data_IF_791791954561
#
_entry.id   IF_791791954561
#
_cell.length_a   1.000
_cell.length_b   1.000
_cell.length_c   1.000
_cell.angle_alpha   90.00
_cell.angle_beta   90.00
_cell.angle_gamma   90.00
#
_symmetry.space_group_name_H-M   'P 1'
#
loop_
_entity.id
_entity.type
_entity.pdbx_description
1 polymer ?
#
# COMPACT_ATOMS: atom_id res chain seq x y z
N UNK A 1 14.13 -6.81 17.30
CA UNK A 1 13.62 -7.00 17.00
C UNK A 1 14.75 -8.15 15.71
N UNK A 2 14.27 -9.80 16.08
CA UNK A 2 15.32 -10.45 14.81
C UNK A 2 15.11 -10.27 13.84
N UNK A 3 15.86 -9.65 12.36
CA UNK A 3 15.32 -9.68 11.33
C UNK A 3 14.49 -10.77 10.48
N UNK A 4 13.54 -10.77 9.95
CA UNK A 4 13.49 -12.14 8.59
C UNK A 4 14.41 -11.67 7.57
N UNK A 5 14.75 -12.77 6.97
CA UNK A 5 15.50 -12.23 6.48
C UNK A 5 15.24 -12.17 4.47
N UNK A 6 14.04 -12.29 4.26
CA UNK A 6 13.37 -12.75 2.95
C UNK A 6 12.78 -11.04 2.43
N UNK A 7 14.02 -10.34 2.10
CA UNK A 7 13.13 -8.93 1.27
C UNK A 7 13.48 -9.32 -0.06
N UNK A 8 12.57 -9.06 -1.05
CA UNK A 8 12.14 -9.39 -2.20
C UNK A 8 12.42 -7.88 -3.30
N UNK A 9 13.00 -6.60 -2.59
CA UNK A 9 13.21 -5.67 -3.04
C UNK A 9 14.96 -5.31 -2.87
N UNK A 10 15.23 -4.08 -3.49
CA UNK A 10 16.71 -3.65 -3.57
C UNK A 10 17.36 -3.37 -2.64
N UNK A 11 16.71 -2.59 -1.50
CA UNK A 11 16.95 -1.96 -0.65
C UNK A 11 16.60 -3.11 0.98
N UNK A 12 17.36 -2.84 1.99
CA UNK A 12 17.02 -3.68 3.60
C UNK A 12 16.19 -3.37 3.65
N UNK A 13 15.36 -4.10 4.58
CA UNK A 13 14.02 -3.90 5.31
C UNK A 13 14.49 -2.47 6.45
N UNK A 14 16.04 -2.53 7.27
CA UNK A 14 15.74 -1.60 8.72
C UNK A 14 16.06 -0.60 7.88
N UNK A 15 16.31 -0.07 6.67
CA UNK A 15 16.78 0.93 5.31
C UNK A 15 15.52 1.49 4.90
N UNK A 16 14.65 0.79 4.37
CA UNK A 16 13.17 1.09 4.51
C UNK A 16 12.17 1.58 5.35
N UNK A 17 12.88 1.05 6.50
CA UNK A 17 11.45 1.30 8.00
C UNK A 17 11.95 2.49 8.54
N UNK A 18 13.59 3.04 8.10
CA UNK A 18 14.04 4.15 8.80
C UNK A 18 13.95 5.68 8.20
N UNK A 19 13.94 6.76 9.24
CA UNK A 19 13.57 8.01 9.30
C UNK A 19 14.77 8.83 7.80
N UNK A 20 15.76 7.53 8.34
CA UNK A 20 17.27 8.40 7.07
C UNK A 20 16.54 7.83 5.64
N UNK A 21 16.18 6.72 5.60
CA UNK A 21 15.46 6.57 4.08
C UNK A 21 14.12 7.65 3.70
N UNK A 22 13.20 7.64 4.21
CA UNK A 22 12.26 8.78 4.37
C UNK A 22 12.41 10.54 3.97
N UNK A 23 14.07 10.44 4.59
CA UNK A 23 14.83 11.64 4.49
C UNK A 23 15.10 12.14 2.66
N UNK A 24 15.94 10.84 2.60
CA UNK A 24 16.77 10.72 1.36
C UNK A 24 16.64 9.23 0.34
N UNK A 25 15.31 9.45 -0.10
CA UNK A 25 14.57 7.91 -0.81
C UNK A 25 15.91 7.93 -1.86
N UNK A 26 15.92 6.48 -1.99
CA UNK A 26 16.33 5.98 -3.42
C UNK A 26 15.48 5.04 -3.84
N UNK A 27 15.40 4.87 -5.52
CA UNK A 27 14.51 4.36 -6.28
C UNK A 27 14.40 2.60 -5.53
N UNK A 28 12.85 2.52 -5.01
CA UNK A 28 12.81 0.93 -4.54
C UNK A 28 12.02 -0.03 -5.47
N UNK A 29 12.45 -1.21 -6.19
CA UNK A 29 12.21 -1.75 -6.63
C UNK A 29 11.92 -3.23 -6.50
N UNK A 30 10.53 -3.72 -6.59
CA UNK A 30 10.67 -5.31 -6.65
C UNK A 30 11.30 -6.25 -7.67
N UNK A 31 12.13 -7.06 -7.13
CA UNK A 31 13.06 -7.84 -8.23
C UNK A 31 12.35 -8.71 -8.80
N UNK A 32 13.02 -8.07 -10.16
CA UNK A 32 12.29 -9.37 -11.51
C UNK A 32 10.97 -9.20 -11.81
N UNK A 33 10.48 -7.76 -11.45
CA UNK A 33 8.86 -7.63 -11.71
C UNK A 33 8.83 -6.88 -12.75
N UNK A 34 9.95 -5.88 -13.27
CA UNK A 34 9.62 -4.92 -14.70
C UNK A 34 10.71 -6.19 -15.93
N UNK A 35 11.58 -6.99 -15.24
CA UNK A 35 12.12 -7.77 -16.64
C UNK A 35 11.21 -8.50 -16.52
N UNK A 36 10.52 -9.33 -16.42
CA UNK A 36 9.35 -10.64 -16.51
C UNK A 36 8.26 -9.88 -17.24
N UNK A 37 8.02 -8.33 -17.22
CA UNK A 37 6.55 -7.87 -17.91
C UNK A 37 7.27 -7.12 -18.50
N UNK A 38 8.50 -6.83 -19.55
CA UNK A 38 9.45 -5.79 -20.05
C UNK A 38 8.33 -5.46 -21.40
N UNK A 39 7.01 -5.96 -22.12
CA UNK A 39 6.29 -5.88 -22.84
C UNK A 39 5.41 -5.01 -22.08
N UNK A 40 4.70 -5.04 -21.29
CA UNK A 40 3.57 -4.21 -20.33
C UNK A 40 4.51 -3.36 -20.58
N UNK A 41 5.28 -3.18 -20.16
CA UNK A 41 5.93 -1.51 -19.34
C UNK A 41 6.25 -0.76 -20.46
N UNK A 42 6.70 -1.19 -21.56
CA UNK A 42 7.32 -0.48 -23.32
C UNK A 42 5.90 -0.06 -23.99
N UNK A 43 4.66 -0.67 -23.80
CA UNK A 43 3.48 -0.85 -24.15
C UNK A 43 3.24 1.19 -23.57
N UNK A 44 2.72 0.65 -21.82
CA UNK A 44 2.61 1.95 -21.32
C UNK A 44 3.03 2.76 -21.35
N UNK A 45 4.32 2.71 -21.85
CA UNK A 45 4.56 4.21 -21.82
C UNK A 45 4.74 4.77 -23.24
N UNK A 46 4.53 3.94 -24.56
CA UNK A 46 3.67 5.03 -25.45
C UNK A 46 1.94 5.52 -25.37
N UNK A 47 1.76 5.43 -24.22
CA UNK A 47 0.58 5.97 -24.37
C UNK A 47 0.64 7.39 -23.38
N UNK A 48 -0.24 8.26 -23.72
CA UNK A 48 -0.30 9.59 -23.28
C UNK A 48 -1.03 9.98 -21.99
N UNK A 49 -2.49 9.49 -21.94
CA UNK A 49 -3.71 9.65 -20.63
C UNK A 49 -2.71 8.61 -19.52
N UNK A 50 -3.45 8.73 -18.19
CA UNK A 50 -3.68 8.00 -16.97
C UNK A 50 -4.77 6.91 -16.97
N UNK A 51 -5.82 7.36 -17.82
CA UNK A 51 -7.03 6.15 -18.15
C UNK A 51 -6.54 5.01 -19.49
N UNK A 52 -6.07 5.61 -20.36
CA UNK A 52 -5.54 4.76 -21.16
C UNK A 52 -4.82 3.42 -20.54
N UNK A 53 -3.14 4.27 -19.76
CA UNK A 53 -2.26 3.14 -19.15
C UNK A 53 -3.34 2.46 -17.93
N UNK A 54 -3.94 2.89 -17.52
CA UNK A 54 -4.49 2.34 -16.13
C UNK A 54 -5.92 1.02 -16.69
N UNK A 55 -6.21 1.53 -18.04
CA UNK A 55 -7.17 0.32 -18.83
C UNK A 55 -5.89 -0.49 -19.49
N UNK A 56 -5.02 -0.29 -19.70
CA UNK A 56 -4.25 -1.62 -20.48
C UNK A 56 -3.44 -2.60 -19.43
N UNK A 57 -3.13 -1.80 -18.27
CA UNK A 57 -2.57 -2.36 -17.14
C UNK A 57 -3.39 -3.41 -16.52
N UNK A 58 -4.99 -2.89 -16.51
CA UNK A 58 -6.21 -3.55 -15.47
C UNK A 58 -6.16 -5.14 -16.70
N UNK A 59 -5.92 -4.78 -18.18
CA UNK A 59 -6.83 -5.76 -18.86
C UNK A 59 -5.25 -6.80 -19.13
N UNK A 60 -4.00 -6.28 -18.93
CA UNK A 60 -2.95 -7.39 -18.84
C UNK A 60 -3.15 -8.15 -17.61
N UNK A 61 -3.47 -7.65 -16.63
CA UNK A 61 -3.73 -8.06 -14.94
C UNK A 61 -4.89 -9.02 -15.65
N UNK A 62 -6.16 -9.07 -16.25
CA UNK A 62 -7.42 -9.66 -16.30
C UNK A 62 -6.95 -11.30 -17.21
N UNK A 63 -5.87 -10.75 -18.02
CA UNK A 63 -5.02 -11.55 -18.97
C UNK A 63 -4.34 -13.04 -17.96
N UNK A 64 -3.43 -12.01 -17.35
CA UNK A 64 -2.26 -12.60 -17.10
C UNK A 64 -2.58 -13.74 -15.87
N UNK A 65 -3.39 -12.97 -14.93
CA UNK A 65 -4.07 -14.36 -13.81
C UNK A 65 -5.35 -14.44 -14.15
N UNK A 66 -5.66 -14.79 -15.26
CA UNK A 66 -6.76 -15.03 -15.37
C UNK A 66 -8.09 -14.92 -14.85
N UNK A 67 -8.27 -13.66 -14.55
CA UNK A 67 -8.99 -12.83 -13.79
C UNK A 67 -10.83 -13.37 -14.45
N UNK A 68 -10.93 -13.71 -15.14
CA UNK A 68 -12.41 -13.96 -15.65
C UNK A 68 -12.76 -15.12 -16.03
N UNK A 69 -11.72 -16.24 -15.26
CA UNK A 69 -11.90 -17.69 -15.41
C UNK A 69 -12.57 -18.34 -14.61
N UNK A 70 -12.78 -17.58 -13.06
CA UNK A 70 -13.91 -18.04 -12.12
C UNK A 70 -15.03 -17.85 -12.41
N UNK A 71 -15.87 -17.27 -13.93
CA UNK A 71 -17.03 -17.51 -14.76
C UNK A 71 -17.35 -19.40 -14.81
N UNK A 72 -16.35 -19.25 -15.00
CA UNK A 72 -16.63 -21.18 -15.34
C UNK A 72 -16.77 -22.03 -13.94
N UNK A 73 -17.44 -21.76 -12.65
CA UNK A 73 -17.28 -22.23 -11.79
C UNK A 73 -19.00 -22.04 -11.67
N UNK A 74 -19.46 -22.98 -11.26
CA UNK A 74 -21.17 -23.61 -11.73
C UNK A 74 -21.89 -22.38 -11.01
N UNK A 75 -21.87 -21.59 -10.03
CA UNK A 75 -22.56 -20.93 -9.18
C UNK A 75 -21.91 -19.26 -10.17
N UNK A 76 -23.96 -18.63 -10.59
CA UNK A 76 -24.29 -17.56 -10.99
C UNK A 76 -23.33 -16.47 -10.39
N UNK A 77 -22.61 -15.63 -10.96
CA UNK A 77 -22.37 -14.16 -11.07
C UNK A 77 -21.47 -13.57 -11.45
N UNK A 78 -21.12 -12.47 -13.11
CA UNK A 78 -20.30 -12.12 -13.80
C UNK A 78 -19.74 -11.40 -12.78
N UNK A 79 -19.60 -10.86 -11.80
CA UNK A 79 -19.25 -9.68 -10.70
C UNK A 79 -18.17 -10.48 -9.85
N UNK A 80 -18.14 -12.16 -10.19
CA UNK A 80 -17.07 -13.06 -9.26
C UNK A 80 -15.82 -12.65 -9.35
N UNK A 81 -15.39 -12.03 -10.90
CA UNK A 81 -13.83 -12.14 -11.28
C UNK A 81 -13.06 -11.24 -10.80
N UNK A 82 -13.87 -9.56 -10.78
CA UNK A 82 -13.72 -8.62 -9.56
C UNK A 82 -13.20 -8.89 -7.92
N UNK A 83 -14.03 -10.23 -7.73
CA UNK A 83 -14.09 -10.85 -6.42
C UNK A 83 -12.75 -11.01 -6.15
N UNK A 84 -11.97 -11.39 -7.44
CA UNK A 84 -10.67 -12.39 -6.66
C UNK A 84 -9.54 -12.05 -7.61
N UNK A 85 -9.56 -10.22 -7.46
CA UNK A 85 -8.51 -9.80 -8.22
C UNK A 85 -8.06 -8.86 -6.90
N UNK A 86 -6.83 -7.91 -7.13
CA UNK A 86 -6.24 -7.16 -6.43
C UNK A 86 -6.59 -5.35 -6.23
N UNK A 87 -8.07 -5.49 -7.15
CA UNK A 87 -9.03 -4.89 -6.76
C UNK A 87 -10.05 -4.89 -5.50
N UNK A 88 -10.42 -6.51 -5.14
CA UNK A 88 -10.61 -6.53 -4.08
C UNK A 88 -9.74 -6.10 -2.75
N UNK A 89 -8.84 -6.57 -3.02
CA UNK A 89 -8.10 -6.31 -1.56
C UNK A 89 -7.82 -4.74 -1.64
N UNK A 90 -7.70 -3.93 -2.62
CA UNK A 90 -7.69 -2.47 -2.40
C UNK A 90 -8.97 -1.82 -2.15
N UNK A 91 -9.76 -2.53 -2.13
CA UNK A 91 -11.41 -2.33 -2.02
C UNK A 91 -11.68 -2.55 -0.52
N UNK A 92 -11.16 -3.64 0.03
CA UNK A 92 -11.50 -4.49 1.22
C UNK A 92 -10.66 -3.38 2.48
N UNK A 93 -9.21 -2.61 2.13
CA UNK A 93 -8.80 -2.08 2.83
C UNK A 93 -9.27 -0.42 3.11
N UNK A 94 -9.80 0.14 1.79
CA UNK A 94 -10.90 1.23 2.07
C UNK A 94 -11.65 1.25 2.91
N UNK A 95 -12.31 -0.41 2.92
CA UNK A 95 -13.54 -0.11 3.94
C UNK A 95 -13.08 -0.75 5.09
N UNK A 96 -12.28 -1.58 5.47
CA UNK A 96 -11.48 -1.55 7.03
C UNK A 96 -10.00 -2.66 6.76
N UNK A 97 -8.83 -1.65 7.34
CA UNK A 97 -7.59 -2.27 7.54
C UNK A 97 -7.20 -3.37 8.23
N UNK A 98 -8.23 -3.83 8.76
CA UNK A 98 -8.01 -5.08 9.73
C UNK A 98 -8.81 -6.24 9.29
N UNK A 99 -9.22 -6.15 7.86
CA UNK A 99 -10.10 -7.03 7.74
C UNK A 99 -9.22 -8.11 6.80
N UNK A 100 -9.82 -9.21 6.66
CA UNK A 100 -8.87 -10.40 5.87
C UNK A 100 -7.83 -9.59 4.22
N UNK A 101 -8.69 -8.92 3.78
CA UNK A 101 -8.14 -8.37 2.80
C UNK A 101 -6.67 -7.29 3.19
N UNK A 102 -7.02 -7.03 4.22
CA UNK A 102 -6.00 -5.78 4.92
C UNK A 102 -5.17 -6.74 5.47
N UNK A 103 -4.90 -7.83 6.36
CA UNK A 103 -3.94 -8.57 6.26
C UNK A 103 -3.38 -9.51 5.30
N UNK A 104 -3.71 -9.74 3.68
CA UNK A 104 -3.29 -9.73 2.93
C UNK A 104 -2.36 -8.58 2.36
N UNK A 105 -2.56 -7.55 2.19
CA UNK A 105 -2.16 -6.34 1.90
C UNK A 105 -0.41 -6.13 2.66
N UNK A 106 -1.27 -5.60 4.14
CA UNK A 106 0.17 -6.11 5.06
C UNK A 106 1.10 -7.11 5.24
N UNK A 107 0.36 -8.14 4.69
CA UNK A 107 1.41 -9.53 4.59
C UNK A 107 2.32 -9.59 3.03
N UNK A 108 1.87 -8.74 2.42
CA UNK A 108 2.64 -8.27 1.27
C UNK A 108 3.56 -7.60 0.91
N UNK A 109 3.13 -6.20 2.07
CA UNK A 109 4.43 -5.20 2.65
C UNK A 109 5.39 -5.95 2.95
N UNK A 110 5.60 -7.27 4.21
CA UNK A 110 6.41 -7.73 4.84
C UNK A 110 7.00 -8.60 4.21
N UNK A 111 6.19 -9.30 3.03
CA UNK A 111 6.62 -10.28 2.35
C UNK A 111 7.71 -9.68 1.36
N UNK A 112 7.67 -8.72 1.26
CA UNK A 112 8.15 -7.29 -0.52
C UNK A 112 9.46 -6.71 0.41
N UNK A 113 9.32 -5.82 1.20
CA UNK A 113 9.78 -4.89 2.04
C UNK A 113 10.62 -5.69 3.06
N UNK A 114 9.95 -6.99 3.84
CA UNK A 114 10.59 -7.40 4.98
C UNK A 114 10.20 -6.64 6.24
N UNK A 115 9.10 -5.63 6.36
CA UNK A 115 8.21 -4.54 6.96
C UNK A 115 7.19 -5.07 7.88
N UNK A 116 6.97 -5.98 8.94
CA UNK A 116 6.23 -6.60 10.04
C UNK A 116 4.93 -5.59 10.38
N UNK A 117 3.98 -6.04 10.36
CA UNK A 117 2.76 -5.04 10.90
C UNK A 117 3.20 -4.78 12.36
N UNK A 118 2.74 -3.81 12.76
CA UNK A 118 2.77 -3.40 14.04
C UNK A 118 1.55 -2.92 14.60
N UNK A 119 0.25 -4.01 13.84
CA UNK A 119 -1.35 -3.38 14.33
C UNK A 119 -2.30 -4.33 13.26
N UNK A 120 -2.65 -5.26 13.77
CA UNK A 120 -3.96 -6.23 13.16
C UNK A 120 -4.79 -6.56 14.02
N UNK A 121 -6.39 -5.71 14.23
CA UNK A 121 -7.21 -5.25 15.18
C UNK A 121 -6.26 -5.35 16.89
N UNK A 122 -5.49 -5.80 17.10
CA UNK A 122 -4.64 -5.05 18.17
C UNK A 122 -3.54 -4.87 17.85
N UNK A 123 -2.80 -4.13 18.53
CA UNK A 123 -1.16 -3.77 18.50
C UNK A 123 -0.36 -5.44 18.72
N UNK A 124 0.63 -5.63 17.46
CA UNK A 124 1.66 -6.49 17.38
C UNK A 124 2.83 -6.01 17.62
N UNK A 125 3.51 -6.39 18.99
CA UNK A 125 4.57 -6.32 20.17
C UNK A 125 6.07 -7.15 19.20
N UNK A 126 5.63 -8.36 19.24
CA UNK A 126 6.43 -10.02 19.05
C UNK A 126 5.90 -10.71 18.16
N UNK A 127 6.48 -11.33 17.93
CA UNK A 127 5.81 -12.32 16.77
C UNK A 127 5.04 -13.96 17.35
N UNK A 128 5.96 -13.90 18.40
CA UNK A 128 5.06 -15.12 19.39
C UNK A 128 3.76 -14.12 20.14
N UNK A 129 3.38 -13.30 19.87
CA UNK A 129 1.82 -12.79 20.08
C UNK A 129 0.50 -13.51 18.92
N UNK A 130 -0.49 -13.74 20.19
CA UNK A 130 -1.49 -14.57 19.64
C UNK A 130 -2.06 -13.70 18.53
N UNK A 131 -1.89 -12.01 19.21
CA UNK A 131 -2.56 -11.46 17.57
C UNK A 131 -1.76 -11.42 16.21
N UNK A 132 -0.34 -11.98 16.54
CA UNK A 132 0.40 -12.28 14.63
C UNK A 132 0.11 -13.37 14.55
N UNK A 133 -0.36 -14.85 15.40
CA UNK A 133 -0.83 -15.42 14.52
C UNK A 133 -2.46 -15.53 14.08
N UNK A 134 -3.47 -14.18 14.46
CA UNK A 134 -4.31 -13.83 14.33
C UNK A 134 -4.33 -13.52 12.63
N UNK A 135 -3.68 -12.80 12.75
CA UNK A 135 -3.12 -11.67 11.79
C UNK A 135 -2.78 -12.77 10.26
N UNK A 136 -1.30 -13.92 10.63
CA UNK A 136 -1.26 -14.90 10.00
C UNK A 136 -2.46 -15.75 9.36
N UNK A 137 -3.15 -16.36 10.67
CA UNK A 137 -4.28 -16.69 9.69
C UNK A 137 -5.48 -15.97 8.61
N UNK A 138 -5.83 -14.84 9.18
CA UNK A 138 -6.69 -13.93 8.28
C UNK A 138 -5.73 -13.64 6.41
N UNK A 139 -4.43 -13.55 6.92
CA UNK A 139 -3.54 -13.40 5.72
C UNK A 139 -3.56 -14.91 4.63
N UNK A 140 -3.46 -15.99 5.56
CA UNK A 140 -3.57 -16.87 4.91
C UNK A 140 -4.77 -17.78 4.06
N UNK A 141 -5.97 -17.23 5.29
CA UNK A 141 -7.29 -17.30 4.39
C UNK A 141 -7.56 -16.42 3.74
N UNK A 142 -7.17 -14.93 3.25
CA UNK A 142 -7.16 -13.99 2.11
C UNK A 142 -6.83 -14.59 1.01
N UNK A 143 -5.23 -15.20 1.06
CA UNK A 143 -4.46 -15.24 0.08
C UNK A 143 -4.83 -16.67 -0.66
N UNK A 144 -5.33 -17.69 0.21
CA UNK A 144 -5.74 -18.83 -0.50
C UNK A 144 -6.94 -18.56 -1.49
N UNK A 145 -7.60 -17.65 -1.51
CA UNK A 145 -8.76 -17.92 -2.23
C UNK A 145 -8.71 -16.54 -3.54
N UNK A 146 -7.39 -16.41 -3.95
CA UNK A 146 -6.82 -15.59 -4.71
C UNK A 146 -5.68 -16.04 -5.39
N UNK A 147 -5.80 -16.33 -6.76
CA UNK A 147 -4.51 -16.84 -7.63
C UNK A 147 -3.23 -15.75 -7.66
N UNK A 148 -2.55 -15.76 -7.18
CA UNK A 148 -1.25 -15.38 -7.05
C UNK A 148 -1.36 -13.70 -6.77
N UNK A 149 -2.20 -13.51 -5.52
CA UNK A 149 -2.22 -12.37 -5.28
C UNK A 149 -1.33 -11.33 -5.05
N UNK A 150 0.03 -12.27 -4.81
CA UNK A 150 1.28 -10.90 -4.48
C UNK A 150 2.05 -10.78 -5.39
N UNK A 151 2.19 -11.65 -6.71
CA UNK A 151 2.52 -11.21 -8.10
C UNK A 151 1.24 -10.13 -8.59
N UNK A 152 -0.14 -10.33 -8.24
CA UNK A 152 -0.57 -9.44 -8.68
C UNK A 152 -0.26 -7.74 -7.95
N UNK A 153 -0.01 -7.71 -6.97
CA UNK A 153 0.46 -6.62 -6.36
C UNK A 153 2.03 -5.82 -6.22
N UNK A 154 2.38 -6.84 -6.54
CA UNK A 154 3.77 -6.34 -7.13
C UNK A 154 3.78 -5.96 -9.07
N UNK A 155 2.79 -6.22 -9.22
CA UNK A 155 2.64 -5.69 -11.10
C UNK A 155 2.26 -4.40 -10.22
N UNK A 156 1.37 -4.07 -9.63
CA UNK A 156 0.55 -3.10 -8.87
C UNK A 156 1.57 -2.21 -8.55
N UNK A 157 2.17 -2.10 -7.77
CA UNK A 157 3.66 -1.64 -7.16
C UNK A 157 4.06 -0.80 -8.09
N UNK A 158 4.76 -1.28 -9.35
CA UNK A 158 5.71 -1.28 -10.44
C UNK A 158 4.89 -0.58 -11.37
N UNK A 159 3.73 -0.82 -11.87
CA UNK A 159 2.99 0.03 -12.26
C UNK A 159 2.62 1.71 -11.53
N UNK A 160 2.41 1.65 -10.17
CA UNK A 160 2.31 3.48 -9.49
C UNK A 160 3.91 3.43 -9.61
N UNK A 161 4.86 3.11 -9.19
CA UNK A 161 6.12 3.43 -9.88
C UNK A 161 6.68 4.00 -10.79
N UNK A 162 5.94 3.53 -12.13
CA UNK A 162 6.16 4.45 -12.92
C UNK A 162 5.47 5.72 -13.19
N UNK A 163 4.23 5.60 -13.03
CA UNK A 163 3.19 6.62 -13.11
C UNK A 163 3.43 7.48 -11.89
N UNK A 164 3.80 7.50 -11.35
CA UNK A 164 4.14 9.04 -9.77
C UNK A 164 5.44 9.82 -10.29
N UNK A 165 6.31 9.33 -10.94
CA UNK A 165 6.79 10.29 -11.33
C UNK A 165 6.12 11.17 -13.02
N UNK A 166 5.72 10.68 -13.56
CA UNK A 166 4.96 11.51 -14.72
C UNK A 166 3.45 12.38 -13.62
N UNK A 167 2.88 11.97 -12.96
CA UNK A 167 2.29 13.35 -12.10
C UNK A 167 3.03 13.76 -11.29
N UNK A 168 4.12 13.74 -10.68
CA UNK A 168 4.92 14.53 -9.69
C UNK A 168 6.41 14.77 -10.17
N UNK A 169 6.50 15.39 -11.88
CA UNK A 169 7.97 15.33 -12.20
C UNK A 169 9.14 16.17 -11.18
N UNK A 170 10.30 15.25 -11.46
CA UNK A 170 11.15 16.16 -9.79
C UNK A 170 11.30 16.09 -8.85
N UNK A 171 10.29 15.96 -8.07
CA UNK A 171 9.66 15.38 -6.63
C UNK A 171 10.41 14.32 -6.40
N UNK A 172 10.74 13.92 -5.34
CA UNK A 172 10.98 12.66 -4.61
C UNK A 172 10.27 12.50 -3.28
N UNK A 173 9.44 13.61 -3.22
CA UNK A 173 8.70 13.60 -1.87
C UNK A 173 7.02 14.32 -2.19
N UNK A 174 6.34 13.92 -1.64
CA UNK A 174 4.10 14.32 -1.77
C UNK A 174 4.22 14.42 -0.26
N UNK A 175 3.47 15.83 0.09
CA UNK A 175 3.06 16.22 1.55
C UNK A 175 1.55 15.03 1.45
N UNK A 176 1.65 14.43 2.54
CA UNK A 176 -0.11 13.71 2.80
C UNK A 176 -0.73 14.21 4.13
N UNK A 177 -1.87 13.52 4.16
CA UNK A 177 -2.66 13.66 5.62
C UNK A 177 -3.01 12.33 6.11
N UNK A 178 -3.55 12.41 6.99
CA UNK A 178 -3.74 10.88 7.41
C UNK A 178 -4.87 11.53 8.95
N UNK A 179 -6.02 11.51 9.03
CA UNK A 179 -7.01 11.51 10.26
C UNK A 179 -6.50 10.15 11.34
N UNK A 180 -6.45 10.99 12.70
CA UNK A 180 -6.50 10.18 13.61
C UNK A 180 -7.02 10.50 15.11
N UNK A 181 -7.55 9.58 15.88
CA UNK A 181 -8.83 9.48 16.88
C UNK A 181 -7.83 10.12 17.95
N UNK A 182 -6.59 9.24 18.19
CA UNK A 182 -5.55 9.25 19.59
C UNK A 182 -4.35 8.80 18.85
N UNK A 183 -3.14 10.07 19.07
CA UNK A 183 -1.78 9.99 18.74
C UNK A 183 -0.99 8.91 19.72
N UNK A 184 -1.63 8.57 20.50
CA UNK A 184 -1.10 7.00 21.76
C UNK A 184 -1.52 5.50 21.01
N UNK A 185 -2.38 5.57 20.01
CA UNK A 185 -2.47 4.46 19.03
C UNK A 185 -1.28 4.34 18.25
N UNK A 186 -0.52 5.50 17.80
CA UNK A 186 0.56 4.93 17.05
C UNK A 186 1.94 4.68 18.68
N UNK A 187 3.09 3.84 17.88
CA UNK A 187 4.53 4.06 18.76
C UNK A 187 5.02 5.43 18.66
N UNK A 188 5.39 6.39 19.55
CA UNK A 188 6.06 7.68 19.73
C UNK A 188 7.56 7.01 19.40
N UNK A 189 8.47 7.04 18.85
CA UNK A 189 9.88 7.06 19.27
C UNK A 189 10.41 7.86 19.58
N UNK A 190 10.42 9.39 19.08
CA UNK A 190 10.85 10.67 19.95
C UNK A 190 9.67 11.79 19.55
N UNK A 191 10.02 12.78 21.03
CA UNK A 191 8.98 13.83 20.55
C UNK A 191 10.30 15.19 20.14
N UNK A 192 9.94 15.77 19.25
CA UNK A 192 10.65 16.65 18.32
C UNK A 192 10.22 18.34 18.42
N UNK A 193 9.56 18.30 19.58
CA UNK A 193 8.80 19.63 19.96
C UNK A 193 7.09 19.47 19.88
N UNK A 194 6.53 20.55 20.43
CA UNK A 194 5.20 20.92 20.51
C UNK A 194 4.12 19.86 20.01
N UNK A 195 4.67 19.84 18.46
CA UNK A 195 3.63 19.40 17.29
C UNK A 195 4.09 18.21 16.32
N UNK A 196 5.40 17.94 16.67
CA UNK A 196 6.73 17.42 16.01
C UNK A 196 6.93 16.12 16.64
N UNK A 197 6.85 14.64 15.83
CA UNK A 197 6.82 13.59 16.71
C UNK A 197 7.52 12.47 15.32
N UNK A 198 8.76 11.68 15.69
CA UNK A 198 9.15 10.98 15.18
C UNK A 198 7.91 9.72 15.51
N UNK A 199 7.26 9.04 14.58
CA UNK A 199 6.06 7.89 14.51
C UNK A 199 6.32 6.79 14.07
N UNK A 200 6.46 5.71 14.77
CA UNK A 200 6.45 4.25 13.96
C UNK A 200 5.54 4.03 13.38
N UNK A 201 4.89 3.83 12.43
CA UNK A 201 3.68 3.54 11.58
C UNK A 201 3.37 2.08 11.20
N UNK A 202 2.25 1.58 11.01
CA UNK A 202 1.78 0.51 10.50
C UNK A 202 2.78 -0.16 9.86
N UNK A 203 3.02 -1.29 9.33
CA UNK A 203 3.79 -1.35 7.37
C UNK A 203 2.72 -0.91 6.40
N UNK A 204 1.89 -0.96 6.17
CA UNK A 204 0.90 -0.19 5.39
C UNK A 204 -0.08 1.02 5.98
N UNK A 205 -0.39 1.87 5.29
CA UNK A 205 -1.15 2.94 6.51
C UNK A 205 -1.73 3.66 5.10
N UNK A 206 -3.07 4.24 5.10
CA UNK A 206 -3.99 5.35 4.78
C UNK A 206 -3.29 6.54 4.74
N UNK A 207 -3.34 7.57 3.50
CA UNK A 207 -3.25 8.88 3.37
C UNK A 207 -4.27 9.38 2.33
N UNK A 208 -4.33 10.27 2.87
CA UNK A 208 -4.81 11.84 1.71
C UNK A 208 -4.11 12.58 1.22
N UNK A 209 -3.96 13.36 0.03
CA UNK A 209 -3.79 14.86 0.14
C UNK A 209 -4.56 16.06 -0.04
N UNK A 210 -5.50 15.55 0.81
CA UNK A 210 -6.56 16.92 1.09
C UNK A 210 -6.68 16.63 2.28
N UNK A 211 -6.71 17.70 2.78
CA UNK A 211 -6.29 18.41 4.36
C UNK A 211 -8.05 17.45 5.49
N UNK A 212 -8.81 18.29 4.56
CA UNK A 212 -10.30 18.48 4.76
C UNK A 212 -10.64 16.93 5.01
N UNK A 213 -10.23 15.60 3.98
CA UNK A 213 -10.98 15.12 3.79
C UNK A 213 -9.91 14.05 5.24
N UNK A 214 -8.54 14.71 5.42
CA UNK A 214 -8.14 13.65 6.59
C UNK A 214 -8.82 14.07 7.61
N UNK A 215 -9.57 15.36 7.99
CA UNK A 215 -10.07 15.60 9.13
C UNK A 215 -11.23 15.06 9.71
N UNK A 216 -12.27 14.77 8.69
CA UNK A 216 -13.12 13.56 8.35
C UNK A 216 -13.17 12.37 9.34
N UNK A 217 -11.58 11.76 9.46
CA UNK A 217 -11.61 10.69 9.91
C UNK A 217 -10.58 11.10 11.43
N UNK A 218 -10.71 11.80 12.08
CA UNK A 218 -10.59 11.57 13.23
C UNK A 218 -10.48 13.21 14.03
N UNK A 219 -9.72 13.55 15.27
CA UNK A 219 -10.00 14.60 16.18
C UNK A 219 -8.38 15.50 15.79
N UNK A 220 -7.45 14.39 15.27
CA UNK A 220 -6.17 15.51 14.66
C UNK A 220 -5.89 14.64 13.25
N UNK A 221 -5.21 15.57 12.88
CA UNK A 221 -4.35 14.97 11.35
C UNK A 221 -2.99 15.04 11.33
N UNK A 222 -2.28 13.96 11.37
CA UNK A 222 -1.48 13.53 11.08
C UNK A 222 -0.50 14.51 9.52
N UNK A 223 0.38 14.97 9.34
CA UNK A 223 0.75 15.43 8.24
C UNK A 223 2.21 15.29 8.25
N UNK A 224 2.77 14.44 6.72
CA UNK A 224 4.21 13.50 6.87
C UNK A 224 4.47 14.20 5.28
N UNK A 225 5.71 14.48 5.03
CA UNK A 225 6.51 14.18 3.52
C UNK A 225 6.70 12.93 3.31
N UNK A 226 6.06 12.25 2.51
CA UNK A 226 5.71 10.80 2.23
C UNK A 226 6.83 10.56 0.67
N UNK A 227 7.63 10.04 0.81
CA UNK A 227 8.63 9.07 -0.43
C UNK A 227 7.50 8.80 -0.93
N UNK A 228 7.92 9.23 -2.17
CA UNK A 228 6.88 8.40 -4.01
C UNK A 228 7.06 7.13 -3.91
N UNK A 229 8.16 6.42 -3.51
CA UNK A 229 9.30 5.54 -3.59
C UNK A 229 8.25 4.49 -2.69
N UNK A 230 7.64 4.56 -1.92
CA UNK A 230 6.48 4.78 -0.43
C UNK A 230 5.23 4.16 -0.78
N UNK A 231 5.06 5.14 -2.20
CA UNK A 231 3.45 4.75 -2.38
C UNK A 231 2.99 3.42 -3.20
N UNK A 232 2.10 2.26 -2.52
CA UNK A 232 1.66 1.28 -3.06
C UNK A 232 0.87 1.29 -3.81
N UNK A 233 0.20 2.62 -3.75
CA UNK A 233 -1.59 3.00 -4.44
C UNK A 233 -1.67 4.00 -4.64
N UNK A 234 -2.08 4.85 -5.74
CA UNK A 234 -2.91 5.83 -5.47
C UNK A 234 -3.94 6.12 -6.21
N UNK A 235 -5.43 6.53 -5.69
CA UNK A 235 -6.28 6.97 -6.35
C UNK A 235 -6.48 7.63 -7.56
N UNK A 236 -7.11 6.96 -8.33
CA UNK A 236 -7.15 7.79 -9.95
C UNK A 236 -6.09 7.61 -11.13
N UNK A 237 -5.56 6.64 -10.72
CA UNK A 237 -4.22 5.79 -11.21
C UNK A 237 -5.00 4.70 -12.30
N UNK A 238 -6.19 4.14 -12.00
CA UNK A 238 -6.73 3.14 -12.86
C UNK A 238 -8.04 3.80 -13.12
N UNK A 239 -8.89 3.39 -14.27
CA UNK A 239 -10.31 3.84 -14.44
C UNK A 239 -11.32 3.79 -13.21
N UNK A 240 -11.81 4.44 -13.36
CA UNK A 240 -13.31 4.61 -12.27
C UNK A 240 -14.16 3.98 -12.33
N UNK A 241 -14.41 3.34 -13.28
CA UNK A 241 -15.22 2.27 -13.41
C UNK A 241 -14.81 1.29 -12.62
N UNK A 242 -13.29 0.92 -12.80
CA UNK A 242 -13.29 -0.35 -12.07
C UNK A 242 -12.48 0.08 -10.63
N UNK A 243 -12.36 1.34 -10.14
CA UNK A 243 -12.40 1.98 -8.90
C UNK A 243 -12.35 3.26 -8.33
N UNK A 244 -13.34 2.95 -7.48
CA UNK A 244 -13.93 4.68 -7.27
C UNK A 244 -13.73 4.74 -5.46
N UNK A 245 -12.23 5.21 -5.62
CA UNK A 245 -11.66 5.92 -4.62
C UNK A 245 -10.13 6.82 -4.71
N UNK A 246 -11.16 7.95 -5.18
CA UNK A 246 -10.33 9.52 -5.75
C UNK A 246 -10.26 9.85 -4.54
N UNK A 247 -8.53 10.17 -4.21
CA UNK A 247 -7.91 10.82 -2.95
C UNK A 247 -6.79 9.86 -2.13
N UNK A 248 -7.46 8.35 -2.54
CA UNK A 248 -6.75 7.05 -1.06
C UNK A 248 -5.37 7.17 -1.91
N UNK A 249 -4.35 7.26 -0.63
CA UNK A 249 -2.75 6.75 -1.01
C UNK A 249 -2.58 5.64 -0.05
N UNK A 250 -2.20 4.76 -0.84
CA UNK A 250 -1.68 3.65 -0.16
C UNK A 250 -0.12 3.49 0.48
N UNK A 251 0.13 4.55 1.89
CA UNK A 251 1.71 4.46 1.77
C UNK A 251 2.32 2.87 2.79
N UNK A 252 3.49 2.53 1.94
CA UNK A 252 4.36 1.83 3.09
C UNK A 252 4.93 2.34 4.33
N UNK A 253 5.01 1.94 5.80
CA UNK A 253 5.33 2.88 6.94
C UNK A 253 6.83 2.78 7.34
N UNK A 254 7.11 2.50 8.62
CA UNK A 254 8.29 2.73 9.30
C UNK A 254 8.26 3.78 9.41
N UNK A 255 9.14 4.56 10.05
CA UNK A 255 9.51 5.40 10.85
C UNK A 255 9.11 6.80 10.20
N UNK A 256 8.29 7.96 10.32
CA UNK A 256 7.49 9.10 9.81
C UNK A 256 7.81 10.21 10.82
N UNK A 257 8.96 11.11 10.51
CA UNK A 257 8.39 12.63 10.67
C UNK A 257 7.59 13.06 10.52
N UNK A 258 5.95 13.80 11.61
CA UNK A 258 5.40 13.78 11.36
C UNK A 258 5.13 15.24 11.99
N UNK A 259 4.01 16.18 11.21
CA UNK A 259 3.30 16.89 12.08
C UNK A 259 2.03 16.93 12.71
N UNK A 260 1.24 16.95 13.70
CA UNK A 260 0.56 16.73 14.04
C UNK A 260 -0.13 18.30 14.51
N UNK A 261 -1.70 18.17 13.60
CA UNK A 261 -2.42 19.27 13.25
C UNK A 261 -3.04 19.05 14.01
N UNK A 262 -4.08 20.39 14.79
CA UNK A 262 -5.34 20.15 15.64
C UNK A 262 -6.25 21.01 14.95
N UNK A 263 -7.49 21.37 14.71
CA UNK A 263 -8.61 22.12 14.20
C UNK A 263 -8.56 23.28 15.01
N UNK A 264 -8.32 24.65 14.59
CA UNK A 264 -8.69 25.80 15.28
C UNK A 264 -9.63 26.23 15.88
#
# INVERSE_FOLDING_TARGET
MKDHPINRCNVPPWVIASRHFNANPQALEIQGVRAANRLLFERLEGLETVAERGGLFHDYMDVKFQLHQWQREESKNSRKSLKNSYLRFLRGWLFDSNSIEGAVLKGWVESRFGLVPTFHHRPIRVFEDEVYQRFAFDRMKGAERTSAIFSQLDLLYTFVQGELPRHHPGRSHICLYRGINNLDEHLVLEERGKKRFLLRLNNLNSFTNDFERAWEFGSRVLKAEVPLVKVVFRGGLLPRSLFKGEGEWLVIGGEYDVEVLTGG
#
